data_IF_013716444716
#
_entry.id   IF_013716444716
#
_cell.length_a   1.000
_cell.length_b   1.000
_cell.length_c   1.000
_cell.angle_alpha   90.00
_cell.angle_beta   90.00
_cell.angle_gamma   90.00
#
_symmetry.space_group_name_H-M   'P 1'
#
loop_
_entity.id
_entity.type
_entity.pdbx_description
1 polymer ?
#
# COMPACT_ATOMS: atom_id res chain seq x y z
N UNK A 1 -1.94 0.61 -9.85
CA UNK A 1 -1.33 1.68 -8.64
C UNK A 1 -2.57 1.85 -7.36
N UNK A 2 -1.93 1.46 -6.33
CA UNK A 2 -2.69 1.18 -5.11
C UNK A 2 -2.58 2.81 -4.72
N UNK A 3 -3.99 3.25 -4.52
CA UNK A 3 -3.99 4.72 -3.82
C UNK A 3 -3.24 4.72 -2.65
N UNK A 4 -1.83 5.41 -1.65
CA UNK A 4 -1.61 5.62 -0.71
C UNK A 4 -2.62 6.28 -0.02
N UNK A 5 -3.58 5.87 0.18
CA UNK A 5 -4.49 6.14 1.12
C UNK A 5 -3.93 5.79 2.60
N UNK A 6 -3.65 6.58 2.98
CA UNK A 6 -3.01 5.84 4.58
C UNK A 6 -4.59 5.25 5.01
N UNK A 7 -3.97 4.79 5.61
CA UNK A 7 -4.04 3.88 6.30
C UNK A 7 -4.24 3.75 7.96
N UNK A 8 -4.61 5.03 8.19
CA UNK A 8 -4.94 5.17 9.60
C UNK A 8 -6.48 4.89 9.77
N UNK A 9 -7.17 4.95 8.61
CA UNK A 9 -8.59 4.73 8.56
C UNK A 9 -9.04 4.04 8.27
N UNK A 10 -8.46 2.73 8.16
CA UNK A 10 -9.26 0.79 7.60
C UNK A 10 -10.23 0.51 8.59
N UNK A 11 -10.59 1.13 9.53
CA UNK A 11 -12.00 0.52 10.12
C UNK A 11 -12.99 1.60 9.85
N UNK A 12 -12.87 2.85 10.00
CA UNK A 12 -13.60 3.90 9.37
C UNK A 12 -13.91 3.45 7.69
N UNK A 13 -12.89 3.06 6.99
CA UNK A 13 -13.28 2.71 5.73
C UNK A 13 -13.96 1.70 5.42
N UNK A 14 -15.03 0.47 5.88
CA UNK A 14 -15.57 0.11 5.76
C UNK A 14 -16.68 0.76 6.02
N UNK A 15 -16.95 1.08 7.01
CA UNK A 15 -18.65 1.92 6.61
C UNK A 15 -18.77 3.11 5.67
N UNK A 16 -17.51 3.81 5.33
CA UNK A 16 -17.64 4.53 4.00
C UNK A 16 -17.42 3.97 2.86
N UNK A 17 -17.14 2.53 2.46
CA UNK A 17 -17.24 1.70 1.68
C UNK A 17 -19.13 1.34 1.41
N UNK A 18 -19.50 1.21 2.09
CA UNK A 18 -20.92 0.91 1.90
C UNK A 18 -21.87 2.44 1.64
N UNK A 19 -21.05 3.03 2.30
CA UNK A 19 -21.91 4.35 1.82
C UNK A 19 -21.68 4.96 0.67
N UNK A 20 -20.54 4.68 0.13
CA UNK A 20 -20.32 4.73 -1.26
C UNK A 20 -20.82 3.78 -2.28
N UNK A 21 -21.41 2.44 -1.76
CA UNK A 21 -22.22 1.68 -2.58
C UNK A 21 -21.02 0.61 -3.36
N UNK A 22 -19.94 0.80 -2.63
CA UNK A 22 -19.39 -0.48 -2.81
C UNK A 22 -19.17 -1.99 -2.21
N UNK A 23 -20.67 -2.18 -1.19
CA UNK A 23 -21.06 -3.25 -0.23
C UNK A 23 -19.99 -3.72 0.32
N UNK A 24 -19.88 -5.01 1.07
CA UNK A 24 -19.45 -5.16 2.52
C UNK A 24 -17.86 -5.76 1.72
N UNK A 25 -16.78 -4.43 1.59
CA UNK A 25 -15.26 -4.99 1.47
C UNK A 25 -14.63 -4.30 2.12
N UNK A 26 -13.27 -4.61 1.95
CA UNK A 26 -12.19 -4.17 3.19
C UNK A 26 -11.46 -3.71 2.25
N UNK A 27 -9.93 -2.96 2.59
CA UNK A 27 -9.04 -2.83 1.67
C UNK A 27 -7.81 -3.44 2.17
N UNK A 28 -6.87 -3.94 1.76
CA UNK A 28 -6.11 -5.02 2.04
C UNK A 28 -4.71 -4.78 1.90
N UNK A 29 -4.12 -3.26 2.25
CA UNK A 29 -3.28 -3.32 1.79
C UNK A 29 -1.80 -3.19 2.76
N UNK A 30 -1.83 -3.23 3.93
CA UNK A 30 -0.98 -3.85 4.78
C UNK A 30 -0.71 -5.48 4.17
N UNK A 31 -1.70 -6.54 4.56
CA UNK A 31 -0.94 -7.33 4.60
C UNK A 31 -0.97 -8.06 2.63
N UNK A 32 -1.01 -6.85 1.89
CA UNK A 32 -0.59 -7.16 0.29
C UNK A 32 1.16 -6.46 0.29
N UNK A 33 1.47 -5.82 1.25
CA UNK A 33 2.87 -4.96 0.83
C UNK A 33 3.86 -5.91 2.20
N UNK A 34 2.94 -7.13 3.42
CA UNK A 34 3.88 -7.74 4.00
C UNK A 34 4.18 -9.11 3.25
N UNK A 35 3.14 -9.41 2.34
CA UNK A 35 3.12 -10.63 1.41
C UNK A 35 3.88 -10.50 0.47
N UNK A 36 3.99 -9.11 -0.54
CA UNK A 36 5.02 -8.67 -1.25
C UNK A 36 6.34 -9.00 -0.82
N UNK A 37 6.83 -8.18 0.22
CA UNK A 37 8.01 -8.32 0.67
C UNK A 37 8.65 -9.90 1.28
N UNK A 38 7.90 -10.36 1.87
CA UNK A 38 8.27 -12.31 1.92
C UNK A 38 8.65 -12.50 0.71
N UNK A 39 7.38 -12.58 -0.63
CA UNK A 39 7.45 -13.74 -1.88
C UNK A 39 7.86 -12.71 -2.46
N UNK A 40 7.91 -11.59 -2.72
CA UNK A 40 8.22 -10.99 -4.44
C UNK A 40 7.34 -10.89 -4.98
N UNK A 41 5.78 -11.33 -5.66
CA UNK A 41 5.40 -12.13 -5.96
C UNK A 41 4.40 -11.36 -6.68
N UNK A 42 3.81 -10.26 -5.97
CA UNK A 42 2.68 -9.61 -5.72
C UNK A 42 2.96 -8.06 -6.74
N UNK A 43 4.25 -7.38 -6.49
CA UNK A 43 3.97 -5.80 -7.00
C UNK A 43 5.40 -6.45 -7.81
N UNK A 44 5.40 -5.37 -8.75
CA UNK A 44 6.27 -4.37 -9.20
C UNK A 44 7.40 -3.23 -8.36
N UNK A 45 8.10 -3.55 -8.39
CA UNK A 45 8.55 -1.84 -7.22
C UNK A 45 9.73 -1.35 -8.05
N UNK A 46 9.98 -0.21 -7.72
CA UNK A 46 10.77 0.95 -8.38
C UNK A 46 11.11 1.51 -7.20
N UNK A 47 12.77 1.53 -6.95
CA UNK A 47 13.20 2.30 -5.89
C UNK A 47 12.90 3.99 -6.12
N UNK A 48 12.92 4.63 -4.64
CA UNK A 48 12.96 5.96 -4.88
C UNK A 48 13.39 6.54 -3.56
N UNK A 49 13.93 7.97 -3.82
CA UNK A 49 13.83 8.32 -2.66
C UNK A 49 12.87 9.58 -2.21
N UNK A 50 12.35 8.92 -0.91
CA UNK A 50 11.28 9.86 -0.61
C UNK A 50 11.73 10.46 1.23
N UNK A 51 10.72 11.53 1.21
CA UNK A 51 10.55 11.93 2.61
C UNK A 51 9.48 12.51 3.00
N UNK A 52 9.09 12.45 4.21
CA UNK A 52 7.79 13.28 4.67
C UNK A 52 7.90 14.89 5.07
N UNK A 53 7.01 15.61 4.82
CA UNK A 53 7.07 16.69 5.03
C UNK A 53 6.63 16.98 6.64
N UNK A 54 7.30 17.88 7.04
CA UNK A 54 7.36 18.28 8.79
C UNK A 54 6.51 19.25 9.25
N UNK A 55 6.64 20.63 8.19
CA UNK A 55 6.58 21.98 8.88
C UNK A 55 5.16 22.51 7.74
N UNK A 56 5.34 21.68 7.49
CA UNK A 56 3.73 22.27 6.05
C UNK A 56 2.18 22.14 7.08
N UNK A 57 1.30 23.33 7.24
CA UNK A 57 0.66 23.58 7.62
C UNK A 57 -0.89 22.51 6.77
N UNK A 58 -0.83 22.59 5.22
CA UNK A 58 -1.73 22.01 4.51
C UNK A 58 -1.18 20.14 4.09
N UNK A 59 0.47 20.05 4.37
CA UNK A 59 0.71 18.88 3.54
C UNK A 59 1.66 18.31 4.91
N UNK A 60 1.30 18.68 6.06
CA UNK A 60 2.44 18.05 7.31
C UNK A 60 1.98 16.14 7.55
N UNK A 61 2.88 15.85 7.34
CA UNK A 61 2.47 14.34 7.50
C UNK A 61 2.77 13.27 5.72
N UNK A 62 2.86 14.38 4.60
CA UNK A 62 2.31 13.77 3.51
C UNK A 62 4.02 13.88 2.78
N UNK A 63 3.77 12.16 2.50
CA UNK A 63 4.81 11.33 2.06
C UNK A 63 5.41 12.18 0.36
N UNK A 64 6.43 12.40 0.18
CA UNK A 64 7.05 13.02 -1.42
C UNK A 64 7.94 12.27 -1.97
N UNK A 65 8.50 11.85 -2.75
CA UNK A 65 8.53 11.11 -3.96
C UNK A 65 9.69 11.83 -4.62
N UNK A 66 10.90 11.64 -5.18
CA UNK A 66 11.74 12.60 -5.62
C UNK A 66 11.53 11.38 -7.09
N UNK A 67 10.51 11.77 -7.85
CA UNK A 67 10.36 11.17 -9.30
C UNK A 67 11.53 11.84 -10.34
N UNK A 68 11.39 12.53 -10.09
CA UNK A 68 12.33 12.94 -11.48
C UNK A 68 14.10 12.99 -10.78
N UNK A 69 14.17 12.25 -9.73
CA UNK A 69 15.80 12.48 -9.41
C UNK A 69 16.16 13.47 -9.08
N UNK A 70 15.88 14.57 -8.74
CA UNK A 70 16.49 16.00 -8.59
C UNK A 70 16.52 16.46 -6.80
N UNK A 71 16.91 15.54 -6.39
CA UNK A 71 17.52 15.56 -4.96
C UNK A 71 19.23 15.28 -4.29
N UNK A 72 19.45 14.67 -5.53
CA UNK A 72 20.59 14.17 -5.46
C UNK A 72 20.77 13.00 -4.34
N UNK A 73 19.42 12.61 -3.68
CA UNK A 73 19.57 11.49 -2.67
C UNK A 73 19.97 10.16 -3.04
N UNK A 74 20.38 9.00 -2.36
CA UNK A 74 19.83 7.13 -3.08
C UNK A 74 18.43 6.59 -2.66
N UNK A 75 18.40 6.04 -3.26
CA UNK A 75 16.74 5.77 -2.68
C UNK A 75 17.06 4.88 -1.74
N UNK A 76 15.76 5.29 -0.95
CA UNK A 76 15.38 4.77 0.55
C UNK A 76 14.07 3.74 0.52
N UNK A 77 13.63 3.62 -0.24
CA UNK A 77 12.24 3.07 -0.44
C UNK A 77 12.23 2.11 -1.66
N UNK A 78 11.44 1.03 -1.35
CA UNK A 78 11.26 0.48 -2.58
C UNK A 78 9.28 0.89 -3.16
N UNK A 79 9.06 1.45 -4.04
CA UNK A 79 7.72 1.95 -4.25
C UNK A 79 7.19 0.66 -4.60
N UNK A 80 5.79 0.31 -4.19
CA UNK A 80 5.24 -0.72 -5.33
C UNK A 80 4.41 -0.20 -6.28
N UNK A 81 4.29 -0.46 -7.47
CA UNK A 81 4.04 0.27 -8.64
C UNK A 81 2.67 -0.71 -9.40
N UNK A 82 2.66 -1.51 -9.60
CA UNK A 82 2.11 -2.95 -10.29
C UNK A 82 1.45 -3.87 -9.46
N UNK A 83 0.60 -4.11 -9.31
CA UNK A 83 -0.17 -5.17 -8.16
C UNK A 83 -0.80 -6.02 -8.61
N UNK A 84 -0.80 -7.23 -8.86
CA UNK A 84 -1.55 -8.34 -8.66
C UNK A 84 -2.00 -8.88 -7.67
N UNK A 85 -3.62 -8.27 -8.21
CA UNK A 85 -4.28 -8.47 -6.82
C UNK A 85 -5.17 -9.73 -7.00
N UNK A 86 -5.38 -10.63 -7.90
CA UNK A 86 -6.24 -11.37 -7.70
C UNK A 86 -5.22 -12.35 -7.55
N UNK A 87 -4.39 -12.44 -7.81
CA UNK A 87 -2.86 -13.11 -7.40
C UNK A 87 -3.01 -13.33 -5.72
N UNK A 88 -2.35 -11.50 -5.12
CA UNK A 88 -2.63 -11.83 -3.66
C UNK A 88 -3.63 -12.33 -3.00
N UNK A 89 -5.07 -12.23 -3.35
CA UNK A 89 -6.07 -12.73 -2.44
C UNK A 89 -6.02 -14.49 -2.49
N UNK A 90 -5.91 -14.59 -3.87
CA UNK A 90 -5.78 -16.35 -4.09
C UNK A 90 -4.78 -16.69 -3.23
N UNK A 91 -3.58 -16.15 -2.64
CA UNK A 91 -2.15 -16.10 -1.57
C UNK A 91 -2.81 -16.40 -0.33
N UNK A 92 -3.38 -15.47 0.24
CA UNK A 92 -4.01 -15.06 1.03
C UNK A 92 -5.06 -16.40 1.80
N UNK A 93 -5.97 -16.05 0.73
CA UNK A 93 -6.74 -17.11 1.06
C UNK A 93 -6.53 -18.59 1.31
N UNK A 94 -5.97 -18.73 0.14
CA UNK A 94 -4.62 -20.71 0.82
C UNK A 94 -3.92 -20.41 2.07
N UNK A 95 -3.08 -18.98 2.51
CA UNK A 95 -2.16 -19.00 3.49
C UNK A 95 -3.44 -19.41 4.70
N UNK A 96 -4.54 -18.57 5.06
CA UNK A 96 -5.88 -18.32 6.11
C UNK A 96 -5.77 -20.30 6.06
N UNK A 97 -6.22 -20.70 5.04
CA UNK A 97 -6.69 -22.02 5.35
C UNK A 97 -5.89 -22.97 5.58
N UNK A 98 -4.96 -23.02 5.11
CA UNK A 98 -3.74 -23.91 5.45
C UNK A 98 -2.94 -23.42 7.33
N UNK A 99 -3.17 -22.22 7.24
CA UNK A 99 -2.80 -21.90 8.60
C UNK A 99 -3.91 -22.07 9.54
N UNK A 100 -4.91 -22.49 9.22
CA UNK A 100 -6.55 -22.89 10.33
C UNK A 100 -6.76 -24.30 10.01
N UNK A 101 -6.10 -24.73 9.47
CA UNK A 101 -5.87 -26.13 9.16
C UNK A 101 -5.06 -26.95 10.07
#
# INVERSE_FOLDING_TARGET
EIPLRLVGSEMCIRDSHEADGLGWCAYLHDPLVVANAVTGRFATTRPLAVDVELTGTLTRGQTVGDELGRWGKEPNVDLLCEVDAEGFIEHLLTTLRTGLG
#
